data_IF_350332361342
#
_entry.id   IF_350332361342
#
_cell.length_a   1.000
_cell.length_b   1.000
_cell.length_c   1.000
_cell.angle_alpha   90.00
_cell.angle_beta   90.00
_cell.angle_gamma   90.00
#
_symmetry.space_group_name_H-M   'P 1'
#
loop_
_entity.id
_entity.type
_entity.pdbx_description
1 polymer ?
#
# COMPACT_ATOMS: atom_id res chain seq x y z
N UNK A 1 -5.93 21.14 10.09
CA UNK A 1 -6.04 20.20 11.40
C UNK A 1 -4.87 19.74 11.70
N UNK A 2 -5.14 19.17 13.30
CA UNK A 2 -4.15 18.27 13.41
C UNK A 2 -4.04 16.94 13.05
N UNK A 3 -3.44 16.52 12.07
CA UNK A 3 -3.64 14.98 12.23
C UNK A 3 -3.64 14.34 13.46
N UNK A 4 -4.94 13.40 13.67
CA UNK A 4 -5.00 12.48 14.77
C UNK A 4 -3.99 10.95 14.27
N UNK A 5 -2.64 11.67 15.48
CA UNK A 5 -1.76 10.73 15.31
C UNK A 5 -2.45 9.35 16.45
N UNK A 6 -2.08 8.23 15.10
CA UNK A 6 -2.36 6.87 15.72
C UNK A 6 -1.74 6.77 16.90
N UNK A 7 -2.23 5.78 17.57
CA UNK A 7 -1.23 5.30 18.71
C UNK A 7 -1.07 3.55 19.08
N UNK A 8 -0.10 3.36 19.66
CA UNK A 8 0.01 1.55 19.79
C UNK A 8 -0.02 1.55 21.08
N UNK A 9 -0.89 0.71 21.06
CA UNK A 9 -1.04 0.19 23.23
C UNK A 9 -0.35 -0.97 23.01
N UNK A 10 0.68 -1.49 24.08
CA UNK A 10 1.28 -2.37 23.91
C UNK A 10 1.26 -2.90 25.82
N UNK A 11 0.30 -4.20 25.35
CA UNK A 11 0.54 -4.93 26.82
C UNK A 11 0.86 -6.07 26.69
N UNK A 12 2.27 -6.10 28.04
CA UNK A 12 3.20 -6.85 27.86
C UNK A 12 3.04 -8.23 29.67
N UNK A 13 2.24 -9.49 28.60
CA UNK A 13 1.44 -10.46 29.90
C UNK A 13 2.75 -11.10 30.23
N UNK A 14 3.14 -12.06 31.30
CA UNK A 14 3.61 -13.45 31.85
C UNK A 14 2.26 -13.86 32.15
N UNK A 15 2.35 -15.23 31.33
CA UNK A 15 1.40 -16.15 31.16
C UNK A 15 2.23 -17.31 31.70
N UNK A 16 1.63 -18.31 32.73
CA UNK A 16 2.36 -19.65 33.19
C UNK A 16 1.74 -20.43 32.22
N UNK A 17 3.04 -21.01 31.47
CA UNK A 17 2.94 -22.30 30.07
C UNK A 17 1.61 -23.10 30.40
N UNK A 18 1.34 -23.62 31.61
CA UNK A 18 -0.14 -24.35 31.79
C UNK A 18 -1.44 -23.78 31.26
N UNK A 19 -1.24 -22.16 31.28
CA UNK A 19 -2.19 -21.34 30.80
C UNK A 19 -2.10 -20.66 29.17
N UNK A 20 -1.43 -20.80 28.52
CA UNK A 20 -1.06 -20.28 27.59
C UNK A 20 -2.17 -21.01 26.55
N UNK A 21 -2.22 -22.18 26.15
CA UNK A 21 -3.40 -22.27 25.31
C UNK A 21 -4.78 -21.50 25.61
N UNK A 22 -4.86 -21.74 26.90
CA UNK A 22 -6.48 -20.98 27.45
C UNK A 22 -6.29 -19.61 27.00
N UNK A 23 -5.27 -18.93 27.39
CA UNK A 23 -5.11 -17.24 27.07
C UNK A 23 -5.13 -17.57 25.81
N UNK A 24 -4.46 -17.76 24.12
CA UNK A 24 -4.17 -17.32 22.95
C UNK A 24 -5.75 -17.69 22.69
N UNK A 25 -6.80 -18.75 23.13
CA UNK A 25 -7.73 -19.19 22.49
C UNK A 25 -8.78 -17.76 23.40
N UNK A 26 -8.81 -17.15 24.41
CA UNK A 26 -9.28 -15.71 24.73
C UNK A 26 -9.52 -14.94 24.28
N UNK A 27 -7.77 -14.37 23.73
CA UNK A 27 -7.44 -13.29 22.74
C UNK A 27 -8.28 -14.03 21.23
N UNK A 28 -8.07 -15.01 20.82
CA UNK A 28 -8.96 -15.43 19.52
C UNK A 28 -10.35 -15.37 19.54
N UNK A 29 -10.79 -15.50 20.63
CA UNK A 29 -12.13 -14.82 21.06
C UNK A 29 -12.86 -13.24 21.46
N UNK A 30 -11.74 -12.63 21.88
CA UNK A 30 -11.58 -11.23 21.95
C UNK A 30 -11.29 -10.22 20.66
N UNK A 31 -10.40 -11.38 19.76
CA UNK A 31 -10.36 -10.74 18.24
C UNK A 31 -11.89 -10.46 17.94
N UNK A 32 -12.62 -11.20 17.76
CA UNK A 32 -14.50 -10.78 17.16
C UNK A 32 -14.40 -9.24 17.92
N UNK A 33 -14.55 -8.49 18.61
CA UNK A 33 -14.86 -7.48 19.63
C UNK A 33 -14.00 -6.18 18.46
N UNK A 34 -12.66 -6.86 18.70
CA UNK A 34 -11.60 -5.73 18.20
C UNK A 34 -11.91 -5.50 16.42
N UNK A 35 -12.02 -6.52 15.70
CA UNK A 35 -12.32 -6.51 14.64
C UNK A 35 -13.85 -5.77 14.34
N UNK A 36 -14.62 -5.46 15.16
CA UNK A 36 -15.64 -4.61 14.56
C UNK A 36 -15.50 -3.25 14.98
N UNK A 37 -14.53 -2.96 15.96
CA UNK A 37 -14.18 -1.70 16.36
C UNK A 37 -13.74 -0.73 15.22
N UNK A 38 -14.50 0.29 15.01
CA UNK A 38 -14.31 1.58 14.02
C UNK A 38 -12.46 2.16 14.52
N UNK A 39 -12.74 2.02 15.61
CA UNK A 39 -11.68 2.63 16.27
C UNK A 39 -9.95 2.05 16.34
N UNK A 40 -10.43 0.69 16.00
CA UNK A 40 -9.02 -0.38 15.84
C UNK A 40 -8.52 -0.61 14.65
N UNK A 41 -7.73 -0.39 14.27
CA UNK A 41 -6.91 -0.41 13.06
C UNK A 41 -6.40 -1.71 12.33
N UNK A 42 -5.64 -2.15 13.61
CA UNK A 42 -5.01 -3.85 13.46
C UNK A 42 -4.77 -4.10 15.18
N UNK A 43 -4.38 -5.29 15.41
CA UNK A 43 -3.60 -6.03 16.49
C UNK A 43 -3.31 -6.88 16.03
N UNK A 44 -2.38 -7.59 17.04
CA UNK A 44 -1.28 -8.53 17.08
C UNK A 44 -1.18 -9.03 18.75
N UNK A 45 -0.95 -10.71 18.96
CA UNK A 45 -0.47 -11.27 20.04
C UNK A 45 0.09 -12.04 19.46
N UNK A 46 1.58 -11.88 19.96
CA UNK A 46 3.03 -12.70 20.26
C UNK A 46 3.51 -13.04 21.36
N UNK A 47 3.96 -14.42 21.11
CA UNK A 47 4.73 -14.84 22.03
C UNK A 47 6.05 -14.77 21.65
N UNK A 48 7.05 -14.55 23.04
CA UNK A 48 8.42 -14.62 22.78
C UNK A 48 8.92 -15.65 22.55
N UNK A 49 9.84 -16.11 21.66
CA UNK A 49 10.33 -17.83 21.75
C UNK A 49 11.49 -17.90 22.01
N UNK A 50 12.39 -16.56 23.44
CA UNK A 50 13.19 -17.04 24.00
C UNK A 50 12.26 -17.29 25.76
N UNK A 51 11.28 -16.44 25.64
CA UNK A 51 10.87 -16.56 27.25
C UNK A 51 9.74 -17.12 26.98
N UNK A 52 8.46 -18.22 26.82
CA UNK A 52 7.64 -18.76 26.34
C UNK A 52 6.94 -18.09 26.95
N UNK A 53 6.95 -17.60 28.56
CA UNK A 53 5.63 -17.17 29.02
C UNK A 53 5.29 -15.91 29.13
N UNK A 54 5.82 -15.20 28.35
CA UNK A 54 6.06 -13.99 27.83
C UNK A 54 5.85 -14.03 26.79
N UNK A 55 4.36 -12.79 26.39
CA UNK A 55 3.14 -12.32 25.48
C UNK A 55 2.96 -11.13 25.21
N UNK A 56 3.27 -9.93 24.17
CA UNK A 56 3.39 -8.84 23.97
C UNK A 56 1.80 -8.85 23.17
N UNK A 57 0.78 -8.05 23.50
CA UNK A 57 -0.10 -7.66 22.86
C UNK A 57 -0.33 -6.42 22.27
N UNK A 58 0.12 -5.81 20.66
CA UNK A 58 0.26 -5.06 20.02
C UNK A 58 -1.49 -4.19 19.73
N UNK A 59 -1.91 -3.18 20.08
CA UNK A 59 -3.25 -2.88 19.53
C UNK A 59 -2.90 -1.35 18.58
N UNK A 60 -2.94 -1.11 17.43
CA UNK A 60 -2.97 0.29 17.14
C UNK A 60 -4.46 0.81 16.98
N UNK A 61 -4.63 1.98 17.73
CA UNK A 61 -6.02 2.44 17.55
C UNK A 61 -5.67 4.03 16.67
N UNK A 62 -6.99 4.68 16.18
CA UNK A 62 -6.99 5.94 15.54
C UNK A 62 -6.54 6.83 16.31
N UNK A 63 -6.94 7.03 18.06
CA UNK A 63 -5.99 7.17 18.51
C UNK A 63 -6.16 6.92 20.23
N UNK A 64 -5.59 7.57 21.43
CA UNK A 64 -5.34 7.07 22.18
C UNK A 64 -6.56 7.42 22.99
N UNK A 65 -7.58 8.30 22.59
CA UNK A 65 -8.76 9.02 23.06
C UNK A 65 -10.07 8.10 22.76
N UNK A 66 -10.16 8.13 21.43
CA UNK A 66 -11.03 6.49 20.59
C UNK A 66 -10.98 5.19 21.38
N UNK A 67 -9.81 4.85 21.67
CA UNK A 67 -9.42 3.83 22.36
C UNK A 67 -10.33 3.81 24.25
N UNK A 68 -9.85 4.96 24.87
CA UNK A 68 -10.01 5.43 26.25
C UNK A 68 -11.76 5.52 26.26
N UNK A 69 -12.12 6.14 25.09
CA UNK A 69 -13.48 6.98 25.05
C UNK A 69 -14.63 6.61 24.11
N UNK A 70 -13.93 6.11 23.21
CA UNK A 70 -14.75 5.16 22.12
C UNK A 70 -14.89 3.81 22.36
N UNK A 71 -14.15 3.09 22.04
CA UNK A 71 -13.88 1.12 22.32
C UNK A 71 -14.22 0.90 23.75
N UNK A 72 -13.31 1.59 24.84
CA UNK A 72 -13.51 0.98 26.39
C UNK A 72 -14.76 1.75 26.68
N UNK A 73 -15.20 2.46 26.42
CA UNK A 73 -17.31 2.61 26.57
C UNK A 73 -18.16 1.97 25.66
N UNK A 74 -17.88 1.36 24.71
CA UNK A 74 -18.67 0.73 24.14
C UNK A 74 -19.37 -0.52 24.14
N UNK A 75 -20.22 -0.71 23.58
CA UNK A 75 -20.77 -2.09 23.29
C UNK A 75 -20.65 -3.27 23.20
N UNK A 76 -19.09 -3.26 22.94
CA UNK A 76 -17.84 -4.27 22.15
C UNK A 76 -17.66 -4.30 23.34
N UNK A 77 -16.72 -3.53 24.41
CA UNK A 77 -15.75 -3.66 25.31
C UNK A 77 -16.31 -4.80 26.22
N UNK A 78 -17.62 -5.31 26.79
CA UNK A 78 -18.14 -6.24 28.23
C UNK A 78 -17.48 -7.61 27.38
N UNK A 79 -17.64 -7.70 25.94
CA UNK A 79 -17.88 -8.88 25.15
C UNK A 79 -15.73 -9.18 25.82
N UNK A 80 -14.86 -8.37 24.89
CA UNK A 80 -13.89 -8.38 25.19
C UNK A 80 -13.14 -8.42 26.84
N UNK A 81 -13.94 -7.36 27.46
CA UNK A 81 -13.16 -7.76 28.62
C UNK A 81 -13.80 -8.84 29.59
N UNK A 82 -14.77 -9.92 29.41
CA UNK A 82 -14.85 -10.91 29.41
C UNK A 82 -14.24 -11.81 29.20
N UNK A 83 -13.00 -11.80 28.35
CA UNK A 83 -12.77 -12.71 27.83
C UNK A 83 -11.04 -12.64 28.23
N UNK A 84 -10.77 -11.48 28.76
CA UNK A 84 -9.49 -10.72 29.15
C UNK A 84 -9.16 -10.21 30.71
N UNK A 85 -10.53 -10.49 31.77
CA UNK A 85 -10.81 -10.81 32.78
C UNK A 85 -9.57 -11.72 33.96
N UNK A 86 -9.80 -12.78 33.13
CA UNK A 86 -8.95 -14.38 34.02
C UNK A 86 -7.12 -13.61 33.50
N UNK A 87 -7.04 -12.45 33.21
CA UNK A 87 -5.42 -12.62 32.56
C UNK A 87 -4.97 -11.18 33.22
N UNK A 88 -6.01 -10.38 34.32
CA UNK A 88 -5.24 -9.20 34.69
C UNK A 88 -4.53 -8.74 35.14
N UNK A 89 -3.79 -9.91 35.97
CA UNK A 89 -3.45 -10.16 37.13
C UNK A 89 -2.16 -10.52 36.46
N UNK A 90 -1.82 -10.94 35.23
CA UNK A 90 -0.58 -10.91 34.40
C UNK A 90 0.18 -10.26 33.92
N UNK A 91 -0.85 -9.10 33.83
CA UNK A 91 -0.11 -7.72 33.31
C UNK A 91 0.85 -7.19 33.94
N UNK A 92 2.28 -7.14 33.05
CA UNK A 92 3.30 -6.65 33.61
C UNK A 92 3.85 -4.83 32.82
N UNK A 93 2.97 -4.95 31.92
CA UNK A 93 2.68 -3.43 31.36
C UNK A 93 1.75 -3.30 30.12
N UNK A 94 0.89 -2.23 30.36
CA UNK A 94 -0.25 -1.86 29.50
C UNK A 94 0.01 -0.13 29.10
N UNK A 95 0.44 0.25 28.24
CA UNK A 95 0.66 1.64 27.73
C UNK A 95 0.66 1.77 26.13
N UNK A 96 0.49 3.36 25.92
CA UNK A 96 -0.01 3.65 24.62
C UNK A 96 1.57 4.31 24.06
N UNK A 97 1.79 4.47 23.01
CA UNK A 97 2.84 4.60 22.19
C UNK A 97 2.73 5.43 21.33
N UNK A 98 3.37 6.31 20.73
CA UNK A 98 3.68 7.85 19.35
C UNK A 98 4.36 6.47 18.71
N UNK A 99 3.71 6.12 17.12
CA UNK A 99 4.85 5.87 16.12
C UNK A 99 5.94 6.96 15.86
N UNK A 100 6.62 6.90 15.78
CA UNK A 100 8.34 7.86 15.28
C UNK A 100 8.13 7.67 13.69
N UNK A 101 8.81 8.45 13.03
CA UNK A 101 9.12 8.35 12.12
C UNK A 101 10.00 7.18 11.25
N UNK A 102 10.64 6.34 11.95
CA UNK A 102 11.70 5.36 12.13
C UNK A 102 10.58 4.18 11.47
N UNK A 103 10.13 3.93 10.39
CA UNK A 103 9.69 2.64 10.04
C UNK A 103 10.02 2.05 8.85
N UNK A 104 9.94 0.86 8.42
CA UNK A 104 10.04 0.71 6.87
C UNK A 104 9.13 -0.90 6.76
N UNK A 105 9.43 -1.03 5.56
CA UNK A 105 9.38 -2.94 5.37
C UNK A 105 9.79 -3.83 5.40
N UNK A 106 10.66 -3.56 5.95
CA UNK A 106 12.12 -4.26 5.70
C UNK A 106 12.47 -5.13 4.46
N UNK A 107 13.89 -5.90 4.40
CA UNK A 107 13.74 -6.18 2.86
C UNK A 107 13.50 -8.43 2.36
N UNK A 108 12.73 -8.65 3.61
CA UNK A 108 12.46 -10.21 3.58
C UNK A 108 11.38 -10.80 1.92
N UNK A 109 10.78 -9.41 1.68
CA UNK A 109 10.09 -9.56 0.35
C UNK A 109 10.54 -8.94 -0.52
N UNK A 110 10.56 -9.34 -1.74
CA UNK A 110 11.59 -8.10 -2.37
C UNK A 110 10.50 -7.43 -2.91
N UNK A 111 11.14 -6.04 -3.49
CA UNK A 111 10.18 -5.31 -4.44
C UNK A 111 9.70 -5.28 -5.76
N UNK A 112 8.66 -4.91 -6.21
CA UNK A 112 7.91 -5.34 -7.09
C UNK A 112 8.94 -4.94 -8.80
N UNK A 113 9.78 -4.24 -8.63
CA UNK A 113 11.05 -3.42 -9.51
C UNK A 113 11.96 -4.89 -9.63
N UNK A 114 12.21 -5.56 -8.40
CA UNK A 114 13.47 -6.58 -8.31
C UNK A 114 12.84 -7.95 -8.85
N UNK A 115 11.66 -8.09 -8.42
CA UNK A 115 10.30 -9.22 -9.05
C UNK A 115 10.57 -9.15 -10.40
N UNK A 116 9.84 -8.33 -10.98
CA UNK A 116 9.74 -7.79 -12.04
C UNK A 116 11.23 -8.22 -13.40
N UNK A 117 12.21 -8.23 -12.52
CA UNK A 117 13.74 -8.40 -13.44
C UNK A 117 14.31 -7.07 -13.08
N UNK A 118 13.77 -6.52 -13.04
CA UNK A 118 14.80 -4.55 -12.78
C UNK A 118 14.49 -4.07 -13.66
N UNK A 119 15.18 -2.74 -14.05
CA UNK A 119 15.62 -1.82 -14.70
C UNK A 119 15.28 -2.16 -16.37
N UNK A 120 16.30 -3.20 -16.83
CA UNK A 120 15.77 -4.24 -17.98
C UNK A 120 14.63 -4.44 -18.21
N UNK A 121 14.23 -5.21 -17.66
CA UNK A 121 12.82 -6.04 -17.87
C UNK A 121 11.80 -4.77 -18.12
N UNK A 122 11.69 -3.32 -16.82
CA UNK A 122 10.73 -2.11 -17.59
C UNK A 122 11.07 -1.91 -18.68
N UNK A 123 12.26 -1.98 -19.22
CA UNK A 123 12.33 -1.15 -20.59
C UNK A 123 12.56 -1.88 -21.43
N UNK A 124 12.33 -3.57 -21.94
CA UNK A 124 11.50 -4.17 -22.67
C UNK A 124 10.18 -4.26 -22.89
N UNK A 125 9.61 -4.15 -21.49
CA UNK A 125 8.28 -3.89 -21.39
C UNK A 125 7.50 -2.63 -22.42
N UNK A 126 7.90 -1.56 -21.75
CA UNK A 126 7.66 -0.51 -22.47
C UNK A 126 7.74 -0.43 -23.85
N UNK A 127 9.13 -0.51 -24.57
CA UNK A 127 9.69 -0.89 -25.81
C UNK A 127 8.40 -1.69 -26.24
N UNK A 128 8.05 -2.69 -26.07
CA UNK A 128 7.16 -3.28 -26.81
C UNK A 128 5.96 -2.92 -26.74
N UNK A 129 5.67 -2.41 -25.26
CA UNK A 129 4.12 -1.97 -25.11
C UNK A 129 4.02 -0.46 -26.53
N UNK A 130 4.97 0.31 -26.60
CA UNK A 130 5.17 1.56 -27.28
C UNK A 130 5.30 1.08 -29.26
N UNK A 131 5.86 0.07 -28.95
CA UNK A 131 5.74 -0.47 -30.40
C UNK A 131 4.15 -0.51 -31.16
N UNK A 132 3.20 -1.30 -30.06
CA UNK A 132 1.71 -1.54 -30.45
C UNK A 132 0.70 -0.24 -29.83
N UNK A 133 1.51 0.85 -29.36
CA UNK A 133 0.42 1.78 -29.01
C UNK A 133 0.62 2.68 -30.32
N UNK A 134 1.91 2.76 -31.33
CA UNK A 134 1.50 3.44 -32.25
C UNK A 134 1.15 3.16 -33.64
N UNK A 135 1.03 1.78 -33.32
CA UNK A 135 0.13 0.98 -34.32
C UNK A 135 -1.45 0.63 -34.06
N UNK A 136 -1.53 0.98 -32.59
CA UNK A 136 -2.88 1.18 -32.38
C UNK A 136 -3.70 2.63 -32.99
N UNK A 137 -5.26 2.18 -33.40
CA UNK A 137 -5.92 3.60 -34.20
C UNK A 137 -6.32 4.56 -32.90
N UNK A 138 -6.63 3.87 -31.67
CA UNK A 138 -7.40 4.57 -30.83
C UNK A 138 -6.52 5.54 -29.91
N UNK A 139 -4.85 4.84 -29.90
CA UNK A 139 -3.81 5.72 -29.23
C UNK A 139 -2.72 6.48 -30.17
N UNK A 140 -2.67 5.94 -31.27
CA UNK A 140 -1.64 6.43 -32.07
C UNK A 140 -1.81 7.82 -32.21
N UNK A 141 -2.90 8.31 -32.56
CA UNK A 141 -3.38 10.24 -32.45
C UNK A 141 -2.40 11.08 -31.05
N UNK A 142 -2.96 10.17 -29.81
CA UNK A 142 -2.60 10.77 -28.95
C UNK A 142 -0.84 10.72 -28.54
N UNK A 143 -0.35 9.91 -29.15
CA UNK A 143 1.12 9.95 -28.45
C UNK A 143 1.64 10.02 -30.54
N UNK A 144 0.99 10.79 -31.14
CA UNK A 144 1.52 11.43 -32.54
C UNK A 144 2.45 12.22 -32.50
N UNK A 145 2.89 13.39 -31.18
CA UNK A 145 3.93 14.21 -31.08
C UNK A 145 4.80 13.58 -29.97
N UNK A 146 5.09 12.12 -29.59
CA UNK A 146 5.81 11.57 -28.45
C UNK A 146 7.53 11.47 -29.14
N UNK A 147 7.99 11.93 -28.47
CA UNK A 147 9.85 11.42 -28.20
C UNK A 147 10.18 10.08 -28.67
N UNK A 148 11.13 9.74 -29.08
CA UNK A 148 11.87 8.58 -29.23
C UNK A 148 12.21 8.10 -28.10
N UNK A 149 12.46 8.62 -26.72
CA UNK A 149 13.09 8.81 -25.77
C UNK A 149 11.67 8.41 -24.74
N UNK A 150 10.69 8.57 -25.25
CA UNK A 150 9.53 8.35 -23.84
C UNK A 150 9.12 6.81 -23.13
N UNK A 151 9.58 5.91 -24.39
CA UNK A 151 9.56 4.37 -23.37
C UNK A 151 11.06 4.32 -22.30
N UNK A 152 11.78 4.69 -22.36
CA UNK A 152 12.51 4.63 -21.70
C UNK A 152 12.26 5.67 -19.83
N UNK A 153 11.73 6.85 -20.44
CA UNK A 153 11.34 7.57 -19.35
C UNK A 153 9.98 6.94 -18.24
N UNK A 154 9.52 6.01 -19.64
CA UNK A 154 7.93 5.23 -18.45
C UNK A 154 8.75 4.11 -17.76
N UNK A 155 9.99 3.61 -18.08
CA UNK A 155 10.17 2.58 -17.96
C UNK A 155 11.26 2.73 -16.24
N UNK A 156 11.83 4.00 -16.24
CA UNK A 156 12.66 4.57 -15.50
C UNK A 156 11.01 4.98 -14.28
N UNK A 157 10.20 5.58 -14.97
CA UNK A 157 9.19 5.91 -13.72
C UNK A 157 8.29 4.99 -13.07
N UNK A 158 8.07 4.02 -13.89
CA UNK A 158 7.46 2.76 -13.50
C UNK A 158 8.53 1.85 -12.46
N UNK A 159 10.03 2.08 -12.61
CA UNK A 159 10.94 1.01 -11.67
C UNK A 159 10.41 2.27 -11.04
N UNK A 160 10.48 3.16 -10.30
CA UNK A 160 11.21 4.20 -8.88
C UNK A 160 9.88 3.60 -8.23
N UNK A 161 8.40 3.91 -9.05
CA UNK A 161 7.56 3.68 -8.18
C UNK A 161 7.09 2.09 -7.86
N UNK A 162 7.77 1.13 -8.86
CA UNK A 162 7.55 -0.52 -8.26
C UNK A 162 8.89 -0.88 -6.61
N UNK A 163 9.55 0.39 -6.52
CA UNK A 163 10.51 -0.17 -5.67
C UNK A 163 12.18 0.11 -5.87
N UNK A 164 12.17 0.61 -6.71
CA UNK A 164 13.60 0.72 -7.57
C UNK A 164 14.34 2.04 -7.01
N UNK A 165 15.33 2.25 -7.91
CA UNK A 165 16.25 3.58 -7.36
C UNK A 165 15.31 4.71 -7.84
N UNK A 166 15.82 5.87 -7.17
CA UNK A 166 14.84 7.26 -7.39
C UNK A 166 15.49 7.94 -8.40
N UNK A 167 15.92 7.19 -9.92
CA UNK A 167 16.12 7.64 -10.83
C UNK A 167 15.08 9.06 -11.42
N UNK A 168 13.87 8.52 -11.43
CA UNK A 168 13.30 9.74 -12.44
C UNK A 168 13.20 10.93 -12.24
N UNK A 169 12.87 10.61 -10.24
CA UNK A 169 13.31 11.67 -9.60
C UNK A 169 14.41 12.66 -10.05
N UNK A 170 15.65 11.97 -9.42
CA UNK A 170 16.81 12.78 -9.62
C UNK A 170 16.97 13.03 -11.27
N UNK A 171 16.74 12.21 -12.36
CA UNK A 171 17.04 12.20 -13.86
C UNK A 171 15.80 13.38 -14.47
N UNK A 172 14.37 13.33 -13.96
CA UNK A 172 13.78 13.57 -14.59
C UNK A 172 12.17 14.66 -14.14
N UNK A 173 12.61 14.78 -12.46
CA UNK A 173 12.02 15.56 -11.88
C UNK A 173 10.99 15.59 -10.77
N UNK A 174 10.72 14.03 -11.02
CA UNK A 174 9.37 13.32 -10.32
C UNK A 174 8.44 13.75 -10.63
N UNK A 175 7.05 13.28 -9.39
CA UNK A 175 5.90 13.69 -9.93
C UNK A 175 5.55 14.94 -10.47
N UNK A 176 6.37 16.24 -10.15
CA UNK A 176 5.59 17.43 -11.42
C UNK A 176 5.90 17.28 -12.47
N UNK A 177 7.10 16.51 -12.86
CA UNK A 177 7.58 16.78 -13.84
C UNK A 177 6.62 15.53 -15.18
N UNK A 178 6.35 14.29 -14.36
CA UNK A 178 5.53 13.73 -14.69
C UNK A 178 4.16 13.97 -14.89
N UNK A 179 3.23 14.57 -13.72
CA UNK A 179 1.98 15.46 -14.05
C UNK A 179 2.12 16.54 -15.05
N UNK A 180 2.86 17.51 -15.32
CA UNK A 180 2.82 18.09 -16.19
C UNK A 180 2.91 17.47 -18.05
N UNK A 181 3.03 16.59 -18.62
CA UNK A 181 2.64 15.57 -19.52
C UNK A 181 1.44 15.38 -19.78
N UNK A 182 0.76 15.19 -19.07
CA UNK A 182 -0.50 14.83 -18.67
C UNK A 182 -1.67 15.90 -18.39
N UNK A 183 -1.42 16.92 -17.91
CA UNK A 183 -2.43 18.17 -17.98
C UNK A 183 -2.59 18.81 -19.42
N UNK A 184 -4.27 18.79 -19.64
CA UNK A 184 -4.79 19.19 -20.57
C UNK A 184 -4.70 18.41 -22.03
N UNK A 185 -4.33 17.02 -21.86
CA UNK A 185 -4.58 16.38 -23.13
C UNK A 185 -5.83 15.55 -23.13
N UNK A 186 -6.76 16.13 -22.27
CA UNK A 186 -8.23 15.56 -22.62
C UNK A 186 -8.31 13.63 -23.03
N UNK A 187 -7.55 12.83 -21.82
CA UNK A 187 -7.72 12.02 -22.19
C UNK A 187 -9.21 11.15 -21.90
N UNK A 188 -9.51 10.26 -22.93
CA UNK A 188 -10.95 9.57 -22.97
C UNK A 188 -10.84 8.55 -22.31
N UNK A 189 -11.90 7.80 -21.34
CA UNK A 189 -11.88 6.10 -20.73
C UNK A 189 -11.88 5.49 -21.86
N UNK A 190 -11.99 5.69 -23.22
CA UNK A 190 -12.19 4.14 -24.35
C UNK A 190 -10.49 4.04 -24.07
N UNK A 191 -9.70 5.69 -24.21
CA UNK A 191 -8.08 5.43 -24.35
C UNK A 191 -7.62 5.41 -23.55
N UNK A 192 -8.09 5.15 -22.19
CA UNK A 192 -7.39 4.89 -20.68
C UNK A 192 -7.20 3.41 -20.71
N UNK A 193 -8.40 2.66 -20.77
CA UNK A 193 -8.54 1.41 -20.81
C UNK A 193 -7.55 0.45 -22.15
N UNK A 194 -7.75 1.29 -23.34
CA UNK A 194 -7.17 0.68 -24.46
C UNK A 194 -5.38 0.32 -23.88
N UNK A 195 -5.25 1.50 -23.70
CA UNK A 195 -3.78 1.76 -22.96
C UNK A 195 -3.20 0.93 -22.09
N UNK A 196 -4.55 0.80 -20.55
CA UNK A 196 -4.19 -0.57 -19.71
C UNK A 196 -3.66 -1.33 -20.82
N UNK A 197 -4.98 -2.15 -21.22
CA UNK A 197 -5.14 -3.15 -22.08
C UNK A 197 -3.28 -3.69 -22.72
N UNK A 198 -3.37 -2.69 -23.57
CA UNK A 198 -2.15 -3.05 -24.05
C UNK A 198 -0.93 -3.05 -23.63
N UNK A 199 -0.72 -2.05 -22.54
CA UNK A 199 0.55 -2.64 -21.41
C UNK A 199 0.34 -4.00 -20.42
N UNK A 200 -0.88 -4.22 -20.12
CA UNK A 200 -1.01 -5.90 -19.91
C UNK A 200 -0.63 -7.20 -20.92
N UNK A 201 -0.81 -6.48 -22.09
CA UNK A 201 -0.99 -7.44 -23.24
C UNK A 201 0.81 -7.73 -23.22
N UNK A 202 1.65 -6.17 -23.77
CA UNK A 202 2.84 -6.28 -23.79
C UNK A 202 3.90 -6.95 -22.64
N UNK A 203 3.61 -7.05 -21.30
CA UNK A 203 3.81 -7.24 -20.04
C UNK A 203 4.01 -9.18 -20.53
N UNK A 204 2.95 -9.68 -21.04
CA UNK A 204 3.01 -11.13 -21.35
C UNK A 204 3.97 -11.64 -22.48
N UNK A 205 3.68 -10.57 -23.34
CA UNK A 205 4.56 -10.59 -24.84
C UNK A 205 6.64 -10.43 -24.28
N UNK A 206 6.58 -9.69 -23.15
CA UNK A 206 8.13 -9.73 -22.76
C UNK A 206 8.03 -10.67 -21.76
N UNK A 207 7.51 -11.58 -21.58
CA UNK A 207 7.70 -12.75 -20.52
C UNK A 207 8.18 -12.09 -19.05
N UNK A 208 7.23 -10.89 -18.81
CA UNK A 208 7.23 -10.50 -17.18
C UNK A 208 6.57 -11.77 -16.42
N UNK A 209 6.85 -11.60 -15.11
CA UNK A 209 6.78 -12.75 -14.30
C UNK A 209 4.87 -12.92 -14.11
N UNK A 210 4.21 -13.80 -14.14
CA UNK A 210 3.22 -14.31 -14.33
C UNK A 210 2.25 -14.85 -13.15
N UNK A 211 3.21 -14.74 -12.17
CA UNK A 211 2.73 -15.29 -10.91
C UNK A 211 1.60 -14.67 -10.26
N UNK A 212 0.53 -15.11 -9.95
CA UNK A 212 -0.76 -14.53 -9.22
C UNK A 212 -0.63 -13.00 -8.63
N UNK A 213 0.33 -13.43 -7.53
CA UNK A 213 0.27 -12.17 -6.51
C UNK A 213 1.26 -10.85 -7.30
N UNK A 214 2.65 -11.27 -8.52
CA UNK A 214 2.72 -9.98 -8.63
C UNK A 214 1.79 -9.56 -9.74
N UNK A 215 1.04 -10.45 -11.02
CA UNK A 215 0.02 -9.68 -11.52
C UNK A 215 -1.02 -8.77 -11.11
N UNK A 216 -1.32 -9.65 -9.57
CA UNK A 216 -2.34 -8.82 -9.28
C UNK A 216 -2.34 -7.03 -9.12
N UNK A 217 -0.32 -7.21 -8.21
CA UNK A 217 -0.38 -5.82 -7.57
C UNK A 217 0.37 -4.97 -8.83
N UNK A 218 0.77 -5.70 -9.99
CA UNK A 218 1.01 -4.88 -11.10
C UNK A 218 -0.14 -3.85 -12.00
N UNK A 219 -0.96 -5.20 -12.23
CA UNK A 219 -2.29 -4.65 -12.82
C UNK A 219 -2.83 -3.22 -11.73
N UNK A 220 -3.04 -3.42 -10.47
CA UNK A 220 -4.08 -2.84 -10.01
C UNK A 220 -3.29 -1.77 -9.91
N UNK A 221 -1.63 -1.53 -9.41
CA UNK A 221 -0.82 0.36 -9.88
C UNK A 221 -1.63 0.57 -10.98
N UNK A 222 -1.65 -0.05 -12.47
CA UNK A 222 -1.76 0.43 -13.93
C UNK A 222 -3.14 0.94 -13.53
N UNK A 223 -4.37 -0.04 -13.15
CA UNK A 223 -5.62 0.83 -13.32
C UNK A 223 -5.82 2.14 -12.25
N UNK A 224 -4.89 1.76 -11.35
CA UNK A 224 -4.84 2.99 -10.42
C UNK A 224 -4.23 4.09 -10.96
N UNK A 225 -2.98 4.02 -11.44
CA UNK A 225 -2.27 5.24 -11.96
C UNK A 225 -2.63 6.10 -13.25
N UNK A 226 -3.14 5.09 -14.31
CA UNK A 226 -4.45 5.69 -14.95
C UNK A 226 -5.26 6.16 -14.84
N UNK A 227 -6.22 5.61 -13.93
CA UNK A 227 -7.50 7.03 -13.64
C UNK A 227 -6.63 8.29 -12.87
N UNK A 228 -5.52 8.07 -12.47
CA UNK A 228 -5.26 9.57 -12.32
C UNK A 228 -5.11 10.13 -13.21
N UNK A 229 -4.27 9.55 -14.24
CA UNK A 229 -3.91 10.22 -15.42
C UNK A 229 -4.90 10.58 -16.30
N UNK A 230 -5.83 10.12 -16.32
CA UNK A 230 -7.36 10.41 -16.72
C UNK A 230 -8.18 11.91 -16.10
N UNK A 231 -7.97 11.64 -14.78
CA UNK A 231 -8.64 12.77 -14.32
C UNK A 231 -7.61 13.96 -14.17
N UNK A 232 -6.46 13.94 -14.23
CA UNK A 232 -5.82 15.31 -14.48
C UNK A 232 -5.06 15.74 -15.89
N UNK A 233 -5.85 14.47 -16.68
CA UNK A 233 -5.59 15.52 -18.33
C UNK A 233 -6.43 16.18 -18.58
N UNK A 234 -8.17 16.03 -17.59
CA UNK A 234 -9.04 16.70 -17.96
C UNK A 234 -9.29 18.39 -18.03
N UNK A 235 -9.39 19.20 -19.03
CA UNK A 235 -9.36 20.79 -19.77
C UNK A 235 -9.83 21.71 -17.86
N UNK A 236 -9.28 21.81 -17.37
CA UNK A 236 -8.87 23.01 -16.04
C UNK A 236 -9.21 22.42 -14.41
N UNK A 237 -8.50 20.78 -15.02
CA UNK A 237 -8.10 20.08 -13.87
C UNK A 237 -6.87 20.73 -12.89
N UNK A 238 -7.89 21.09 -11.63
CA UNK A 238 -6.42 21.58 -10.64
C UNK A 238 -6.09 19.90 -9.45
N UNK A 239 -4.98 19.53 -10.03
CA UNK A 239 -4.56 18.62 -9.09
C UNK A 239 -3.19 19.34 -8.44
N UNK A 240 -3.24 18.59 -7.06
CA UNK A 240 -2.07 19.37 -6.59
C UNK A 240 -0.69 19.08 -7.20
N UNK A 241 0.02 20.33 -7.38
CA UNK A 241 1.80 20.63 -8.19
C UNK A 241 2.54 19.98 -7.60
N UNK A 242 2.37 19.38 -6.39
CA UNK A 242 3.42 18.56 -5.92
C UNK A 242 2.96 17.38 -5.06
N UNK A 243 3.46 16.49 -5.30
CA UNK A 243 3.24 14.88 -4.38
C UNK A 243 4.33 14.24 -4.55
N UNK A 244 4.86 13.39 -3.53
CA UNK A 244 5.64 12.42 -3.91
C UNK A 244 5.49 11.66 -4.81
N UNK A 245 6.23 10.75 -5.61
CA UNK A 245 6.24 9.34 -6.54
C UNK A 245 5.86 8.61 -5.48
N UNK A 246 4.25 7.89 -5.96
CA UNK A 246 3.93 6.64 -5.57
C UNK A 246 4.94 5.60 -5.46
N UNK A 247 4.77 5.10 -4.22
CA UNK A 247 5.25 3.77 -3.88
C UNK A 247 4.32 2.48 -4.11
N UNK A 248 4.52 2.06 -4.87
CA UNK A 248 3.81 0.53 -4.83
C UNK A 248 4.06 -0.85 -4.95
N UNK A 249 3.09 -1.58 -3.30
CA UNK A 249 4.19 -2.91 -3.14
C UNK A 249 3.09 -4.14 -3.78
N UNK A 250 3.07 -4.91 -3.00
CA UNK A 250 2.59 -6.42 -3.34
C UNK A 250 0.97 -6.48 -3.00
N UNK A 251 0.17 -4.86 -2.34
CA UNK A 251 -1.34 -4.78 -2.18
C UNK A 251 -1.06 -3.75 -1.08
N UNK A 252 -1.77 -2.18 -1.22
CA UNK A 252 -1.18 -1.38 -1.16
C UNK A 252 -2.13 0.04 -1.03
N UNK A 253 -3.63 -0.28 -2.15
CA UNK A 253 -4.18 1.07 -2.27
C UNK A 253 -5.37 0.77 -0.83
N UNK A 254 -5.87 2.08 -0.16
CA UNK A 254 -6.69 2.09 0.58
C UNK A 254 -7.34 2.67 -0.41
N UNK A 255 -8.73 2.47 -0.15
CA UNK A 255 -10.13 3.20 -0.72
C UNK A 255 -9.56 4.83 -1.30
N UNK A 256 -9.70 5.22 -2.59
CA UNK A 256 -9.88 6.38 -2.79
C UNK A 256 -10.80 7.64 -2.35
N UNK A 257 -10.14 9.08 -1.65
CA UNK A 257 -11.27 9.92 -1.33
C UNK A 257 -11.35 10.83 -2.19
N UNK A 258 -11.04 11.04 -3.29
CA UNK A 258 -11.36 12.55 -4.01
C UNK A 258 -10.34 13.07 -3.83
#
# INVERSE_FOLDING_TARGET
MASASETVEYIRYRIPEARAADFEAAYARAAAPLAQSPHCVDYELTRCDEEPAAYILRITWTSARDHLEGFRRSELFPAFFAEIRPYIEQIEEMRHYTPTAVRGTGGSVPTLFEWAGGAEALARLTEAFYVHVRKDELLAPVFAEMSSDHPAHVAVWLGEVFGGPADYTTAHGGYPAMLSHHLGRAITEPQRRRWASLLMDAADEVALPDDPEFRSAFAAYIEWGTRIALVNSQPGATPPPRAPVPHWGWGVAPPYQG
#
